data_IF_390945945740
#
_entry.id   IF_390945945740
#
_cell.length_a   1.000
_cell.length_b   1.000
_cell.length_c   1.000
_cell.angle_alpha   90.00
_cell.angle_beta   90.00
_cell.angle_gamma   90.00
#
_symmetry.space_group_name_H-M   'P 1'
#
loop_
_entity.id
_entity.type
_entity.pdbx_description
1 polymer ?
#
# COMPACT_ATOMS: atom_id res chain seq x y z
N UNK A 1 -83.01 -26.46 19.61
CA UNK A 1 -81.90 -25.08 19.75
C UNK A 1 -81.08 -24.91 18.64
N UNK A 2 -80.92 -24.32 17.70
CA UNK A 2 -80.12 -24.77 16.81
C UNK A 2 -78.86 -24.17 17.33
N UNK A 3 -77.52 -24.66 17.21
CA UNK A 3 -76.06 -24.10 17.15
C UNK A 3 -75.78 -23.80 15.68
N UNK A 4 -75.00 -22.41 16.20
CA UNK A 4 -74.02 -21.94 15.13
C UNK A 4 -72.77 -22.19 15.32
N UNK A 5 -72.20 -22.47 14.48
CA UNK A 5 -70.79 -23.02 14.47
C UNK A 5 -70.20 -21.84 13.71
N UNK A 6 -69.40 -20.82 14.77
CA UNK A 6 -68.48 -19.60 14.02
C UNK A 6 -67.42 -20.32 13.75
N UNK A 7 -67.19 -20.47 12.53
CA UNK A 7 -65.63 -20.90 12.25
C UNK A 7 -64.30 -19.46 11.78
N UNK A 8 -63.57 -19.74 13.32
CA UNK A 8 -62.95 -18.73 13.15
C UNK A 8 -61.92 -19.07 12.25
N UNK A 9 -61.83 -17.94 11.17
CA UNK A 9 -61.14 -17.60 10.23
C UNK A 9 -59.75 -16.91 10.99
N UNK A 10 -58.44 -17.95 11.33
CA UNK A 10 -57.24 -17.65 11.66
C UNK A 10 -56.87 -16.97 10.17
N UNK A 11 -56.25 -15.54 10.28
CA UNK A 11 -55.33 -15.05 9.30
C UNK A 11 -53.83 -15.30 9.52
N UNK A 12 -53.04 -16.29 8.91
CA UNK A 12 -51.98 -16.37 9.30
C UNK A 12 -51.23 -15.38 8.96
N UNK A 13 -50.95 -13.69 9.26
CA UNK A 13 -50.03 -13.43 9.05
C UNK A 13 -48.63 -13.49 9.17
N UNK A 14 -47.91 -13.96 7.77
CA UNK A 14 -46.84 -14.11 7.46
C UNK A 14 -46.30 -12.65 7.35
N UNK A 15 -45.50 -13.08 8.78
CA UNK A 15 -44.31 -11.98 8.19
C UNK A 15 -43.22 -12.51 7.15
N UNK A 16 -43.28 -11.68 6.13
CA UNK A 16 -42.34 -12.29 5.10
C UNK A 16 -41.00 -11.64 5.77
N UNK A 17 -40.15 -12.55 6.26
CA UNK A 17 -38.59 -12.01 6.51
C UNK A 17 -38.60 -11.96 5.18
N UNK A 18 -38.27 -10.82 4.69
CA UNK A 18 -37.46 -10.28 3.87
C UNK A 18 -35.96 -11.16 4.08
N UNK A 19 -35.83 -11.77 3.49
CA UNK A 19 -34.07 -12.51 3.25
C UNK A 19 -33.51 -11.22 2.99
N UNK A 20 -32.72 -10.63 3.58
CA UNK A 20 -31.85 -9.68 3.38
C UNK A 20 -30.81 -10.18 2.60
N UNK A 21 -30.88 -10.10 0.73
CA UNK A 21 -29.98 -10.51 -0.07
C UNK A 21 -28.85 -9.79 0.98
N UNK A 22 -27.82 -10.73 0.52
CA UNK A 22 -26.43 -10.53 0.79
C UNK A 22 -26.48 -9.49 -0.47
N UNK A 23 -25.90 -8.60 -0.04
CA UNK A 23 -25.71 -7.29 -0.95
C UNK A 23 -24.42 -7.44 -1.51
N UNK A 24 -24.29 -8.00 -2.53
CA UNK A 24 -22.73 -9.32 -3.01
C UNK A 24 -22.39 -8.03 -3.40
N UNK A 25 -21.08 -8.69 -4.00
CA UNK A 25 -19.99 -7.71 -4.18
C UNK A 25 -20.23 -6.98 -5.77
N UNK A 26 -20.25 -6.18 -5.62
CA UNK A 26 -20.83 -5.30 -6.76
C UNK A 26 -19.90 -4.73 -7.50
N UNK A 27 -19.68 -4.14 -8.95
CA UNK A 27 -18.36 -3.59 -9.59
C UNK A 27 -19.20 -2.80 -10.14
N UNK A 28 -18.24 -1.32 -9.85
CA UNK A 28 -18.86 -0.11 -10.81
C UNK A 28 -17.66 0.37 -11.65
N UNK A 29 -17.90 1.21 -12.62
CA UNK A 29 -17.23 1.78 -13.67
C UNK A 29 -16.97 0.88 -15.18
N UNK A 30 -16.21 1.18 -15.83
CA UNK A 30 -14.70 1.73 -15.56
C UNK A 30 -15.32 3.28 -15.72
N UNK A 31 -14.67 3.52 -14.94
CA UNK A 31 -14.02 5.63 -14.69
C UNK A 31 -12.57 5.52 -15.85
N UNK A 32 -12.73 6.13 -16.45
CA UNK A 32 -12.07 6.31 -17.82
C UNK A 32 -11.33 7.42 -17.99
N UNK A 33 -10.02 7.61 -17.98
CA UNK A 33 -9.24 8.99 -18.67
C UNK A 33 -8.03 8.33 -19.00
N UNK A 34 -7.64 8.86 -20.37
CA UNK A 34 -6.66 8.29 -21.59
C UNK A 34 -6.29 7.04 -20.94
N UNK A 35 -5.07 6.50 -21.21
CA UNK A 35 -5.08 5.00 -21.34
C UNK A 35 -5.77 4.65 -19.57
N UNK A 36 -5.76 4.94 -18.84
CA UNK A 36 -6.45 4.39 -17.29
C UNK A 36 -8.19 4.14 -17.10
N UNK A 37 -8.27 2.78 -16.88
CA UNK A 37 -9.66 2.35 -16.34
C UNK A 37 -9.38 2.10 -14.90
N UNK A 38 -10.46 2.36 -13.97
CA UNK A 38 -10.40 2.65 -13.05
C UNK A 38 -11.87 1.93 -12.53
N UNK A 39 -11.93 0.43 -11.78
CA UNK A 39 -13.15 -0.57 -11.54
C UNK A 39 -13.28 -0.73 -10.06
N UNK A 40 -14.14 0.26 -9.42
CA UNK A 40 -14.77 0.00 -7.73
C UNK A 40 -15.07 -1.60 -7.57
N UNK A 41 -14.63 -2.33 -6.25
CA UNK A 41 -15.24 -3.19 -5.76
C UNK A 41 -16.04 -2.61 -4.62
N UNK A 42 -17.07 -3.30 -4.34
CA UNK A 42 -18.08 -2.36 -3.49
C UNK A 42 -18.41 -3.40 -2.84
N UNK A 43 -18.69 -3.62 -1.31
CA UNK A 43 -19.02 -4.93 -0.52
C UNK A 43 -19.58 -4.62 1.07
N UNK A 44 -19.97 -5.02 1.88
CA UNK A 44 -19.79 -4.67 3.56
C UNK A 44 -18.70 -4.58 4.00
N UNK A 45 -18.59 -3.54 4.38
CA UNK A 45 -17.63 -3.25 4.92
C UNK A 45 -17.57 -3.66 6.69
N UNK A 46 -16.61 -4.20 7.25
CA UNK A 46 -16.06 -5.00 8.27
C UNK A 46 -15.85 -3.50 9.18
N UNK A 47 -16.69 -3.87 10.31
CA UNK A 47 -17.18 -3.11 11.44
C UNK A 47 -15.94 -2.53 11.50
N UNK A 48 -15.80 -1.31 12.47
CA UNK A 48 -14.77 -0.96 13.52
C UNK A 48 -14.08 0.63 12.51
N UNK A 49 -13.39 1.19 13.20
CA UNK A 49 -12.48 2.11 12.36
C UNK A 49 -11.86 1.51 11.27
N UNK A 50 -11.02 2.68 10.30
CA UNK A 50 -10.84 2.39 9.13
C UNK A 50 -9.13 2.49 9.68
N UNK A 51 -8.37 1.48 9.41
CA UNK A 51 -7.17 1.90 9.71
C UNK A 51 -6.36 2.79 8.60
N UNK A 52 -5.16 4.17 9.45
CA UNK A 52 -4.57 4.84 8.37
C UNK A 52 -3.67 4.51 7.81
N UNK A 53 -3.29 5.06 6.39
CA UNK A 53 -2.56 4.69 5.57
C UNK A 53 -0.95 4.67 6.21
N UNK A 54 0.32 4.14 6.29
CA UNK A 54 1.51 4.37 6.31
C UNK A 54 1.88 6.02 6.07
N UNK A 55 1.58 6.49 4.95
CA UNK A 55 1.56 7.67 4.84
C UNK A 55 0.80 8.47 5.66
N UNK A 56 -0.38 8.57 6.07
CA UNK A 56 -1.19 9.54 7.28
C UNK A 56 -0.55 9.32 8.55
N UNK A 57 0.00 8.37 9.16
CA UNK A 57 0.52 8.03 10.16
C UNK A 57 2.00 8.36 10.89
N UNK A 58 2.80 8.40 9.40
CA UNK A 58 4.29 8.91 9.10
C UNK A 58 3.89 10.67 9.15
N UNK A 59 3.06 11.28 8.38
CA UNK A 59 2.53 12.63 8.83
C UNK A 59 2.16 13.06 9.78
N UNK A 60 1.76 12.03 10.11
CA UNK A 60 1.25 12.75 12.04
C UNK A 60 1.78 12.52 12.91
N UNK A 61 3.30 11.90 12.56
CA UNK A 61 4.67 11.92 13.64
C UNK A 61 4.10 10.26 14.54
N UNK A 62 2.87 9.91 14.54
CA UNK A 62 2.58 8.63 15.48
C UNK A 62 3.05 7.21 15.00
N UNK A 63 3.84 7.38 13.73
CA UNK A 63 4.78 6.02 13.72
C UNK A 63 5.92 6.11 12.84
N UNK A 64 6.76 5.74 13.23
CA UNK A 64 8.05 5.48 12.78
C UNK A 64 9.20 4.90 12.39
N UNK A 65 9.35 4.91 10.58
CA UNK A 65 9.90 3.69 10.43
C UNK A 65 11.44 4.04 10.79
N UNK A 66 12.26 3.16 11.11
CA UNK A 66 13.72 3.22 11.66
C UNK A 66 14.68 2.39 10.65
N UNK A 67 15.87 2.90 10.07
CA UNK A 67 16.75 2.21 10.11
C UNK A 67 17.61 1.37 10.87
N UNK A 68 17.57 0.21 10.70
CA UNK A 68 18.46 -0.84 11.72
C UNK A 68 19.72 -0.70 11.17
N UNK A 69 20.41 -0.57 10.04
CA UNK A 69 21.69 -0.63 9.29
C UNK A 69 21.84 -1.75 8.49
N UNK A 70 21.17 -2.48 8.71
CA UNK A 70 21.32 -4.03 7.24
C UNK A 70 20.19 -3.84 6.89
N UNK A 71 20.53 -4.04 5.10
CA UNK A 71 19.64 -3.65 3.94
C UNK A 71 18.58 -4.11 4.05
N UNK A 72 18.64 -5.58 4.11
CA UNK A 72 17.15 -5.83 3.91
C UNK A 72 16.25 -6.34 5.25
N UNK A 73 16.34 -5.05 6.48
CA UNK A 73 15.54 -5.28 7.33
C UNK A 73 15.35 -3.43 7.78
N UNK A 74 14.40 -3.55 8.15
CA UNK A 74 13.84 -2.07 8.94
C UNK A 74 13.53 -2.39 10.19
N UNK A 75 12.81 -1.12 11.02
CA UNK A 75 11.86 -1.87 12.21
C UNK A 75 10.48 -0.34 12.16
N UNK A 76 9.89 -0.15 12.72
CA UNK A 76 8.04 0.56 12.25
C UNK A 76 7.90 0.20 13.92
N UNK A 77 7.33 1.48 14.13
CA UNK A 77 6.60 1.53 15.60
C UNK A 77 5.50 2.09 15.81
N UNK A 78 4.73 1.80 16.22
CA UNK A 78 3.20 3.11 16.15
C UNK A 78 2.65 3.13 17.99
N UNK A 79 3.32 4.35 18.05
CA UNK A 79 3.37 5.24 19.38
C UNK A 79 1.37 5.81 19.27
N UNK A 80 1.19 5.66 18.70
CA UNK A 80 -0.85 6.53 18.29
C UNK A 80 -1.40 5.29 18.91
N UNK A 81 -2.92 5.98 18.63
CA UNK A 81 -3.83 4.69 19.05
C UNK A 81 -4.89 4.25 18.12
N UNK A 82 -4.33 4.82 16.88
CA UNK A 82 -5.14 4.07 15.76
C UNK A 82 -4.22 3.03 14.95
N UNK A 83 -5.27 1.85 14.28
CA UNK A 83 -4.19 1.11 13.42
C UNK A 83 -3.96 1.77 12.16
N UNK A 84 -2.82 1.02 11.68
CA UNK A 84 -2.08 1.32 10.89
C UNK A 84 -1.89 0.45 9.32
N UNK A 85 -2.31 0.52 8.38
CA UNK A 85 -1.84 -0.25 6.90
C UNK A 85 -0.81 -0.18 6.25
N UNK A 86 0.17 -0.93 6.69
CA UNK A 86 1.25 -0.80 6.36
C UNK A 86 0.99 -2.03 4.46
N UNK A 87 1.15 -1.82 3.63
CA UNK A 87 1.29 -2.27 2.35
C UNK A 87 2.74 -2.45 1.64
N UNK A 88 1.91 -3.76 1.43
CA UNK A 88 3.47 -3.86 0.45
C UNK A 88 3.69 -3.40 -1.28
N UNK A 89 5.24 -2.45 -1.23
CA UNK A 89 5.01 -1.61 -2.32
C UNK A 89 5.20 -0.46 -1.64
N UNK A 90 4.95 0.12 -0.37
CA UNK A 90 5.10 1.38 -0.08
C UNK A 90 7.00 1.68 -0.27
N UNK A 91 7.12 2.69 -0.52
CA UNK A 91 8.37 3.37 -0.69
C UNK A 91 8.09 4.25 0.87
N UNK A 92 9.38 4.06 1.15
CA UNK A 92 9.98 4.77 2.67
C UNK A 92 10.76 5.49 2.36
N UNK A 93 10.82 6.83 1.94
CA UNK A 93 12.15 7.80 1.96
C UNK A 93 13.35 8.47 3.15
N UNK A 94 14.46 8.14 2.81
CA UNK A 94 15.15 8.67 3.81
C UNK A 94 16.16 7.51 4.49
N UNK A 95 16.93 7.34 5.57
CA UNK A 95 17.33 6.90 6.06
C UNK A 95 18.89 6.90 5.36
N UNK A 96 19.83 5.57 4.93
CA UNK A 96 20.90 5.75 4.68
C UNK A 96 20.61 5.15 3.14
N UNK A 97 19.15 5.13 2.37
CA UNK A 97 19.06 4.43 1.04
C UNK A 97 17.61 4.24 1.51
N UNK A 98 16.81 4.82 0.32
CA UNK A 98 15.49 4.90 0.08
C UNK A 98 14.99 3.09 0.03
N UNK A 99 13.63 2.76 1.19
CA UNK A 99 13.47 0.69 0.44
C UNK A 99 12.07 1.21 0.49
N UNK A 100 11.76 0.17 -0.24
CA UNK A 100 10.38 -0.41 -0.23
C UNK A 100 9.85 -1.67 0.74
N UNK A 101 8.91 -1.71 0.93
CA UNK A 101 8.48 -2.56 2.06
C UNK A 101 7.96 -3.41 1.76
N UNK A 102 7.74 -4.75 2.07
CA UNK A 102 7.59 -6.02 1.10
C UNK A 102 6.29 -7.37 1.85
N UNK A 103 6.11 -6.48 2.74
CA UNK A 103 4.74 -7.23 3.37
C UNK A 103 3.44 -6.38 3.47
N UNK A 104 2.25 -6.79 3.43
CA UNK A 104 1.06 -5.68 4.09
C UNK A 104 0.56 -6.42 5.14
N UNK A 105 0.64 -5.32 5.76
CA UNK A 105 -0.12 -6.19 7.85
C UNK A 105 -0.60 -4.93 8.33
N UNK A 106 -1.67 -4.98 8.96
CA UNK A 106 -2.32 -3.93 10.21
C UNK A 106 -0.78 -4.40 11.39
N UNK A 107 -0.51 -2.77 11.24
CA UNK A 107 0.15 -2.59 12.64
C UNK A 107 -0.77 -2.40 13.87
N UNK A 108 -0.85 -2.81 14.82
CA UNK A 108 -1.62 -2.26 16.16
C UNK A 108 -1.15 -1.07 16.83
N UNK A 109 -1.86 -0.73 17.11
CA UNK A 109 -1.97 0.86 17.81
C UNK A 109 -0.89 0.00 19.10
N UNK A 110 0.43 1.16 19.66
CA UNK A 110 1.05 1.03 20.81
C UNK A 110 1.97 -0.01 20.37
N UNK A 111 2.31 -0.49 18.99
CA UNK A 111 2.73 -2.19 18.81
C UNK A 111 4.26 -2.40 19.45
N UNK A 112 4.60 -1.53 20.33
CA UNK A 112 6.33 -1.48 19.86
C UNK A 112 7.16 -1.38 18.59
N UNK A 113 8.05 -2.12 19.07
CA UNK A 113 9.11 -1.73 17.87
C UNK A 113 9.23 -3.60 17.14
N UNK A 114 8.54 -3.48 15.97
CA UNK A 114 8.41 -4.55 14.79
C UNK A 114 9.40 -4.46 13.69
N UNK A 115 9.92 -5.77 13.48
CA UNK A 115 11.10 -5.59 12.17
C UNK A 115 10.28 -5.55 10.94
N UNK A 116 10.64 -5.38 10.05
CA UNK A 116 10.01 -5.20 8.18
C UNK A 116 11.38 -5.21 7.77
N UNK A 117 10.32 -6.52 6.89
CA UNK A 117 11.43 -6.54 5.54
C UNK A 117 11.24 -5.34 4.16
N UNK A 118 12.49 -5.46 3.83
CA UNK A 118 12.56 -4.36 3.01
C UNK A 118 13.44 -4.56 1.87
N UNK A 119 13.38 -4.17 0.47
CA UNK A 119 14.38 -3.65 -0.38
C UNK A 119 14.85 -2.39 -0.63
N UNK A 120 16.29 -2.13 -1.33
CA UNK A 120 16.26 -0.68 -1.47
C UNK A 120 16.23 -0.57 -3.09
N UNK A 121 15.57 0.97 -3.20
CA UNK A 121 14.90 1.27 -4.24
C UNK A 121 15.87 2.32 -5.00
N UNK A 122 17.10 2.78 -4.62
CA UNK A 122 18.23 3.44 -5.45
C UNK A 122 19.63 2.62 -4.90
N UNK A 123 20.36 2.31 -6.07
CA UNK A 123 21.18 1.35 -6.12
C UNK A 123 22.30 2.78 -6.09
N UNK A 124 23.51 1.82 -4.95
CA UNK A 124 24.49 2.29 -4.97
C UNK A 124 24.47 3.49 -3.57
N UNK A 125 23.64 4.26 -2.95
CA UNK A 125 23.56 5.38 -1.91
C UNK A 125 23.44 4.49 -0.38
N UNK A 126 24.49 4.44 0.19
CA UNK A 126 24.65 4.34 1.61
C UNK A 126 24.42 5.13 2.76
N UNK A 127 24.56 6.38 2.41
CA UNK A 127 24.51 7.91 3.29
C UNK A 127 23.30 8.78 2.68
N UNK A 128 23.12 9.64 3.70
CA UNK A 128 22.35 10.62 4.04
C UNK A 128 22.24 11.45 3.18
N UNK A 129 21.10 11.55 2.51
CA UNK A 129 20.97 12.90 1.42
C UNK A 129 20.62 14.30 2.02
N UNK A 130 21.12 15.47 1.60
CA UNK A 130 20.47 16.54 2.48
C UNK A 130 20.43 16.64 3.90
N UNK A 131 19.43 16.87 4.26
CA UNK A 131 18.77 17.00 5.68
C UNK A 131 18.24 15.61 6.04
N UNK A 132 17.91 14.59 5.17
CA UNK A 132 17.81 13.39 5.61
C UNK A 132 17.88 13.12 7.48
N UNK A 133 17.99 12.14 8.10
CA UNK A 133 18.24 11.52 8.95
C UNK A 133 18.80 10.14 8.14
N UNK A 134 19.43 9.98 8.87
CA UNK A 134 20.64 8.50 8.74
C UNK A 134 19.73 7.27 9.57
N UNK A 135 19.00 7.55 10.93
CA UNK A 135 18.13 6.42 11.41
C UNK A 135 16.96 6.69 10.78
N UNK A 136 16.09 7.47 10.62
CA UNK A 136 14.84 6.98 10.20
C UNK A 136 14.20 7.92 8.82
N UNK A 137 13.20 6.93 8.32
CA UNK A 137 12.58 7.77 7.11
C UNK A 137 11.31 8.82 7.26
N UNK A 138 11.43 9.71 6.50
CA UNK A 138 10.45 10.93 6.77
C UNK A 138 9.29 11.11 6.22
N UNK A 139 9.00 9.78 4.78
CA UNK A 139 7.97 9.86 3.88
C UNK A 139 7.65 8.53 3.88
N UNK A 140 6.07 8.33 3.22
CA UNK A 140 5.87 6.85 2.55
C UNK A 140 4.51 7.24 1.54
N UNK A 141 5.07 8.38 0.91
CA UNK A 141 4.17 9.04 0.08
C UNK A 141 3.75 8.09 -1.41
N UNK A 142 4.77 7.40 -1.71
CA UNK A 142 4.70 6.89 -3.19
C UNK A 142 5.05 5.12 -2.93
N UNK A 143 4.74 4.70 -4.28
CA UNK A 143 4.83 2.94 -4.19
C UNK A 143 5.17 2.45 -4.96
N UNK A 144 5.84 1.45 -4.96
CA UNK A 144 6.45 0.51 -6.15
C UNK A 144 5.82 0.39 -7.70
N UNK A 145 5.66 1.03 -8.58
CA UNK A 145 4.84 0.78 -9.63
C UNK A 145 5.06 -0.63 -10.74
N UNK A 146 5.99 -0.92 -10.02
CA UNK A 146 6.63 -2.08 -11.03
C UNK A 146 6.16 -3.48 -10.28
N UNK A 147 5.37 -4.14 -10.80
CA UNK A 147 4.82 -5.72 -10.81
C UNK A 147 6.01 -6.86 -10.39
N UNK A 148 6.58 -6.28 -11.65
CA UNK A 148 7.73 -6.93 -11.18
C UNK A 148 9.01 -7.20 -10.09
N UNK A 149 8.70 -6.21 -9.76
CA UNK A 149 9.28 -5.59 -8.54
C UNK A 149 8.60 -6.55 -7.06
N UNK A 150 7.52 -5.62 -7.12
CA UNK A 150 6.52 -6.22 -6.12
C UNK A 150 6.46 -8.30 -6.13
N UNK A 151 6.51 -8.68 -7.01
CA UNK A 151 6.32 -10.32 -7.17
C UNK A 151 8.49 -10.70 -7.08
N UNK A 152 9.23 -9.84 -7.49
CA UNK A 152 10.48 -10.46 -7.09
C UNK A 152 10.80 -9.74 -5.15
N UNK A 153 9.91 -9.15 -4.67
CA UNK A 153 9.54 -9.57 -3.57
C UNK A 153 8.97 -9.73 -2.33
N UNK A 154 8.06 -10.87 -2.95
CA UNK A 154 7.29 -12.03 -2.55
C UNK A 154 8.49 -12.80 -1.79
N UNK A 155 8.08 -13.16 -0.77
CA UNK A 155 8.68 -14.21 0.29
C UNK A 155 9.86 -12.85 0.81
N UNK A 156 9.62 -12.64 2.05
CA UNK A 156 10.00 -11.65 2.46
C UNK A 156 11.59 -11.94 3.45
N UNK A 157 12.49 -11.37 3.47
CA UNK A 157 13.84 -11.97 3.78
C UNK A 157 14.01 -12.08 5.02
N UNK A 158 12.94 -11.69 5.72
CA UNK A 158 12.75 -12.03 7.28
C UNK A 158 11.66 -12.86 7.73
N UNK A 159 11.75 -14.03 8.83
CA UNK A 159 10.80 -14.45 9.69
C UNK A 159 9.26 -14.42 9.89
N UNK A 160 9.85 -13.06 10.48
CA UNK A 160 8.75 -12.01 11.21
C UNK A 160 8.30 -10.80 11.03
N UNK A 161 8.60 -10.95 9.21
CA UNK A 161 8.26 -9.23 9.13
C UNK A 161 6.56 -8.41 9.56
N UNK A 162 6.68 -7.57 10.27
CA UNK A 162 5.68 -7.13 10.76
C UNK A 162 4.83 -7.83 12.14
N UNK A 163 5.46 -8.77 12.79
CA UNK A 163 5.26 -9.74 13.67
C UNK A 163 4.22 -10.79 12.85
N UNK A 164 3.93 -10.76 11.26
CA UNK A 164 3.42 -11.70 10.35
C UNK A 164 5.03 -12.92 10.36
N UNK A 165 4.13 -14.06 10.14
CA UNK A 165 5.17 -15.62 9.56
C UNK A 165 4.88 -15.47 8.55
N UNK A 166 5.71 -15.10 7.27
CA UNK A 166 5.34 -15.64 5.97
C UNK A 166 5.12 -17.07 5.39
N UNK A 167 3.99 -17.75 5.00
CA UNK A 167 3.42 -18.72 4.01
C UNK A 167 5.03 -19.21 3.36
N UNK A 168 6.11 -19.83 3.93
CA UNK A 168 7.62 -20.26 3.36
C UNK A 168 8.90 -20.08 3.88
N UNK A 169 9.69 -21.01 3.57
CA UNK A 169 11.25 -20.59 4.04
C UNK A 169 11.60 -19.03 3.39
N UNK A 170 12.47 -18.83 4.68
CA UNK A 170 13.00 -17.42 4.57
C UNK A 170 14.01 -17.78 3.35
N UNK A 171 14.37 -16.76 2.29
CA UNK A 171 15.14 -16.81 1.64
C UNK A 171 16.46 -16.75 1.86
N UNK A 172 17.67 -17.75 1.61
CA UNK A 172 19.20 -17.87 1.96
C UNK A 172 19.54 -16.19 1.39
N UNK A 173 20.74 -15.83 1.67
CA UNK A 173 21.38 -14.79 1.10
C UNK A 173 21.50 -14.14 -0.32
N UNK A 174 21.85 -15.43 -0.36
CA UNK A 174 22.25 -15.39 -2.78
C UNK A 174 21.02 -14.91 -3.29
N UNK A 175 19.80 -15.79 -2.78
CA UNK A 175 18.05 -15.53 -3.32
C UNK A 175 18.06 -14.42 -2.89
N UNK A 176 18.24 -13.33 -1.42
CA UNK A 176 18.40 -11.94 -1.52
C UNK A 176 18.61 -11.17 -1.96
N UNK A 177 20.12 -11.52 -2.46
CA UNK A 177 21.15 -10.46 -3.32
C UNK A 177 20.34 -10.46 -4.75
N UNK A 178 20.03 -11.54 -5.39
CA UNK A 178 19.28 -11.68 -6.57
C UNK A 178 18.20 -10.78 -6.30
N UNK A 179 17.27 -10.94 -5.80
CA UNK A 179 16.11 -10.49 -5.73
C UNK A 179 16.66 -8.88 -5.39
N UNK A 180 17.41 -8.14 -4.79
CA UNK A 180 17.92 -6.87 -4.66
C UNK A 180 18.25 -6.66 -6.13
N UNK A 181 18.92 -7.30 -6.81
CA UNK A 181 19.77 -6.76 -8.30
C UNK A 181 18.66 -7.20 -9.09
N UNK A 182 17.25 -7.56 -8.68
CA UNK A 182 15.85 -7.31 -10.30
C UNK A 182 14.85 -6.49 -9.71
N UNK A 183 15.28 -5.91 -8.60
CA UNK A 183 14.80 -4.82 -7.90
C UNK A 183 14.96 -3.18 -8.42
N UNK A 184 16.41 -3.34 -8.83
CA UNK A 184 16.93 -2.29 -9.29
C UNK A 184 17.11 -2.64 -10.48
N UNK A 185 16.80 -3.23 -11.44
CA UNK A 185 16.88 -3.65 -12.85
C UNK A 185 15.01 -3.01 -12.86
N UNK A 186 13.76 -3.04 -12.10
CA UNK A 186 13.17 -2.72 -12.24
C UNK A 186 13.04 -1.37 -12.38
N UNK A 187 13.69 -0.83 -11.28
CA UNK A 187 13.24 0.25 -11.12
C UNK A 187 13.99 0.98 -11.81
N UNK A 188 15.34 0.79 -12.76
CA UNK A 188 15.84 1.30 -13.77
C UNK A 188 15.05 0.96 -15.16
N UNK A 189 14.04 0.38 -15.14
CA UNK A 189 13.17 0.27 -16.37
C UNK A 189 11.83 0.87 -16.10
N UNK A 190 11.34 1.22 -14.81
CA UNK A 190 10.46 2.11 -14.69
C UNK A 190 10.81 3.26 -14.91
N UNK A 191 12.38 4.02 -14.21
CA UNK A 191 12.56 5.53 -14.66
C UNK A 191 12.68 5.61 -16.00
N UNK A 192 13.03 4.82 -17.36
CA UNK A 192 13.04 4.86 -18.56
C UNK A 192 11.79 4.81 -19.31
N UNK A 193 11.31 4.09 -18.83
CA UNK A 193 9.36 4.28 -19.02
C UNK A 193 9.02 5.67 -18.84
N UNK A 194 9.05 5.99 -17.82
CA UNK A 194 8.58 7.13 -17.02
C UNK A 194 9.48 8.71 -18.02
N UNK A 195 10.41 8.62 -18.57
CA UNK A 195 11.30 9.36 -18.91
C UNK A 195 10.41 9.13 -20.61
N UNK A 196 10.84 8.30 -20.87
CA UNK A 196 10.60 7.83 -22.25
C UNK A 196 8.17 8.42 -22.77
N UNK A 197 8.00 8.28 -21.75
CA UNK A 197 6.51 8.96 -21.58
C UNK A 197 6.79 10.53 -21.84
N UNK A 198 7.74 10.91 -20.85
CA UNK A 198 7.29 12.52 -20.24
C UNK A 198 8.42 12.90 -21.23
N UNK A 199 8.92 12.26 -22.29
CA UNK A 199 9.88 12.98 -23.25
C UNK A 199 10.94 13.94 -22.50
N UNK A 200 11.33 13.35 -21.59
CA UNK A 200 12.28 13.64 -20.48
C UNK A 200 12.66 13.34 -19.37
N UNK A 201 13.81 13.49 -18.53
CA UNK A 201 14.98 12.35 -17.75
C UNK A 201 13.77 12.77 -16.19
N UNK A 202 13.38 11.61 -15.17
CA UNK A 202 12.82 11.97 -14.29
C UNK A 202 13.99 11.79 -13.23
N UNK A 203 14.98 11.57 -13.58
CA UNK A 203 15.91 11.31 -12.53
C UNK A 203 16.53 12.39 -12.00
N UNK A 204 16.92 12.57 -10.36
CA UNK A 204 17.08 13.45 -9.53
C UNK A 204 18.64 13.76 -10.12
N UNK A 205 19.04 14.92 -9.76
CA UNK A 205 20.86 14.87 -9.31
C UNK A 205 20.96 14.92 -8.34
N UNK A 206 20.59 14.57 -7.28
CA UNK A 206 20.46 14.28 -5.91
C UNK A 206 20.75 12.59 -6.01
N UNK A 207 20.58 11.95 -6.81
CA UNK A 207 20.62 10.50 -7.22
C UNK A 207 19.68 10.24 -8.19
N UNK A 208 20.63 9.55 -9.13
CA UNK A 208 20.01 9.04 -10.39
C UNK A 208 19.61 7.94 -10.61
N UNK A 209 19.09 7.23 -9.64
CA UNK A 209 18.94 6.23 -9.63
C UNK A 209 17.87 5.61 -8.13
N UNK A 210 17.56 6.82 -7.39
CA UNK A 210 16.21 6.80 -6.79
C UNK A 210 14.92 6.76 -7.29
N UNK A 211 14.21 5.91 -7.09
CA UNK A 211 12.89 5.46 -7.46
C UNK A 211 12.15 6.61 -6.71
N UNK A 212 12.09 6.85 -5.39
CA UNK A 212 11.08 8.10 -4.72
C UNK A 212 11.55 9.29 -5.72
N UNK A 213 12.56 9.76 -5.74
CA UNK A 213 13.01 11.14 -6.23
C UNK A 213 12.44 11.37 -7.70
N UNK A 214 12.35 9.96 -8.14
CA UNK A 214 12.16 9.89 -9.82
C UNK A 214 10.21 10.15 -9.70
N UNK A 215 9.71 9.56 -8.89
CA UNK A 215 8.61 9.51 -8.93
C UNK A 215 8.06 10.93 -7.90
N UNK A 216 8.87 11.80 -7.13
CA UNK A 216 8.27 13.15 -6.71
C UNK A 216 9.07 14.22 -7.88
N UNK A 217 9.58 13.71 -9.38
CA UNK A 217 9.41 14.75 -10.12
C UNK A 217 8.63 15.50 -10.99
N UNK A 218 8.92 16.83 -10.90
CA UNK A 218 7.80 17.93 -11.03
C UNK A 218 7.18 17.91 -12.86
N UNK A 219 8.06 16.96 -13.47
CA UNK A 219 6.97 17.14 -14.99
C UNK A 219 6.02 15.40 -14.92
N UNK A 220 6.48 14.26 -14.04
CA UNK A 220 5.43 13.71 -13.63
C UNK A 220 4.22 14.23 -13.08
N UNK A 221 4.55 14.91 -11.84
CA UNK A 221 3.77 14.89 -11.01
C UNK A 221 2.70 16.09 -11.70
N UNK A 222 3.21 16.89 -12.83
CA UNK A 222 1.91 17.36 -13.71
C UNK A 222 1.04 16.68 -14.28
N UNK A 223 1.77 15.56 -14.90
CA UNK A 223 1.36 14.49 -15.77
C UNK A 223 0.16 13.85 -14.58
N UNK A 224 0.29 13.68 -13.71
CA UNK A 224 -0.39 12.91 -12.30
C UNK A 224 -1.59 13.34 -12.33
N UNK A 225 -1.99 15.01 -12.58
CA UNK A 225 -2.52 15.41 -11.75
C UNK A 225 -3.88 15.41 -12.60
N UNK A 226 -3.81 15.77 -14.17
CA UNK A 226 -5.13 15.48 -14.75
C UNK A 226 -6.21 13.99 -14.30
N UNK A 227 -5.18 12.71 -14.39
CA UNK A 227 -5.91 11.63 -14.28
C UNK A 227 -6.37 11.93 -12.64
N UNK A 228 -5.71 12.32 -11.60
CA UNK A 228 -6.48 12.63 -10.53
C UNK A 228 -7.45 13.35 -10.44
N UNK A 229 -7.72 14.97 -11.09
CA UNK A 229 -8.71 15.40 -11.39
C UNK A 229 -9.89 15.19 -11.69
N UNK A 230 -9.36 14.26 -12.84
CA UNK A 230 -10.70 13.67 -13.55
C UNK A 230 -11.19 12.21 -12.49
N UNK A 231 -10.05 11.43 -12.22
CA UNK A 231 -10.93 10.50 -11.67
C UNK A 231 -10.86 10.08 -10.07
N UNK A 232 -10.62 11.22 -9.33
CA UNK A 232 -10.87 11.24 -8.00
C UNK A 232 -12.21 11.63 -7.54
N UNK A 233 -12.95 12.98 -8.03
CA UNK A 233 -13.99 12.92 -7.69
C UNK A 233 -15.33 12.08 -8.39
N UNK A 234 -14.87 11.29 -9.40
CA UNK A 234 -15.64 10.23 -9.83
C UNK A 234 -15.33 9.03 -8.92
N UNK A 235 -15.00 8.31 -7.78
CA UNK A 235 -14.02 7.81 -6.94
C UNK A 235 -15.06 7.73 -5.53
N UNK A 236 -14.95 9.38 -5.81
CA UNK A 236 -15.29 9.45 -4.43
C UNK A 236 -17.69 9.55 -4.37
N UNK A 237 -17.21 9.86 -5.63
CA UNK A 237 -19.01 9.82 -6.19
C UNK A 237 -19.56 8.26 -5.97
N UNK A 238 -19.01 7.23 -6.31
CA UNK A 238 -19.13 6.24 -6.31
C UNK A 238 -19.43 5.73 -5.41
N UNK A 239 -18.71 5.74 -4.01
CA UNK A 239 -18.50 5.48 -2.52
C UNK A 239 -19.82 5.21 -1.68
#
# INVERSE_FOLDING_TARGET
>A
MRLWSVAAVATAVFAASGALADQGIRVSGPHTFENLAVYFVHGASAAGAVPLTLEEAVAKGTVQVIETGRVNELQIENTGTEQVFVQAGDIVKGGKQDRVLTVSFLLPAKSGRLPMASFCVEQGRWTVRGKEDASKFSSAAEAMPSRAALLAMAAPPTAKAGGYRPAGEVPGNAEVAAKQKQVWDSVATTQNKLAGGLNSSVASPMSGTSLQLSLENEKLKLARKDYLAVLQAKGEADA
#
